data_IF_209165603775
#
_entry.id   IF_209165603775
#
_cell.length_a   1.000
_cell.length_b   1.000
_cell.length_c   1.000
_cell.angle_alpha   90.00
_cell.angle_beta   90.00
_cell.angle_gamma   90.00
#
_symmetry.space_group_name_H-M   'P 1'
#
loop_
_entity.id
_entity.type
_entity.pdbx_description
1 polymer ?
#
# COMPACT_ATOMS: atom_id res chain seq x y z
N UNK A 1 -0.15 11.44 -19.37
CA UNK A 1 -1.50 10.92 -19.29
C UNK A 1 -1.00 10.11 -17.62
N UNK A 2 -1.99 10.48 -16.82
CA UNK A 2 -1.59 9.57 -15.63
C UNK A 2 -1.43 8.34 -15.26
N UNK A 3 -0.83 7.50 -14.41
CA UNK A 3 -0.69 6.22 -14.69
C UNK A 3 -2.16 5.84 -13.81
N UNK A 4 -2.98 4.43 -14.42
CA UNK A 4 -3.86 4.32 -13.75
C UNK A 4 -3.56 2.50 -13.48
N UNK A 5 -4.62 1.87 -12.48
CA UNK A 5 -4.33 0.81 -12.54
C UNK A 5 -5.96 0.28 -12.08
N UNK A 6 -6.32 -0.89 -11.61
CA UNK A 6 -7.41 -1.59 -11.34
C UNK A 6 -7.35 -2.16 -9.43
N UNK A 7 -8.60 -2.23 -8.65
CA UNK A 7 -8.82 -3.01 -7.89
C UNK A 7 -8.75 -4.45 -7.91
N UNK A 8 -9.45 -4.74 -6.75
CA UNK A 8 -9.58 -6.50 -7.12
C UNK A 8 -10.60 -6.53 -7.79
N UNK A 9 -11.83 -5.73 -7.40
CA UNK A 9 -13.18 -5.92 -8.57
C UNK A 9 -13.13 -4.98 -9.62
N UNK A 10 -12.23 -4.82 -10.30
CA UNK A 10 -11.74 -4.37 -11.99
C UNK A 10 -12.16 -2.50 -12.00
N UNK A 11 -12.41 -1.86 -10.76
CA UNK A 11 -12.24 -0.57 -10.90
C UNK A 11 -11.31 -0.21 -11.10
N UNK A 12 -11.53 1.01 -11.90
CA UNK A 12 -10.44 2.17 -11.87
C UNK A 12 -9.43 2.41 -10.50
N UNK A 13 -8.09 2.43 -10.24
CA UNK A 13 -7.43 3.06 -9.20
C UNK A 13 -6.78 4.39 -9.96
N UNK A 14 -6.46 5.34 -9.80
CA UNK A 14 -6.12 6.58 -10.03
C UNK A 14 -5.25 7.40 -8.39
N UNK A 15 -4.16 8.13 -9.05
CA UNK A 15 -3.51 8.61 -8.11
C UNK A 15 -4.23 9.45 -7.45
N UNK A 16 -4.31 9.59 -6.04
CA UNK A 16 -5.38 10.67 -5.04
C UNK A 16 -6.46 9.73 -4.55
N UNK A 17 -6.78 8.37 -5.31
CA UNK A 17 -8.04 7.98 -4.43
C UNK A 17 -7.65 7.01 -3.57
N UNK A 18 -8.86 6.72 -2.76
CA UNK A 18 -8.60 6.04 -1.44
C UNK A 18 -8.75 4.67 -1.85
N UNK A 19 -7.18 3.50 -1.46
CA UNK A 19 -8.05 2.25 -1.12
C UNK A 19 -7.75 1.91 0.44
N UNK A 20 -8.39 0.55 0.26
CA UNK A 20 -8.52 -0.46 1.37
C UNK A 20 -7.57 -1.28 1.16
N UNK A 21 -6.12 -1.41 1.98
CA UNK A 21 -5.07 -2.69 2.11
C UNK A 21 -5.87 -4.03 2.06
N UNK A 22 -5.59 -5.03 1.34
CA UNK A 22 -6.26 -6.29 1.57
C UNK A 22 -5.06 -7.30 2.22
N UNK A 23 -3.94 -7.09 1.53
CA UNK A 23 -3.01 -7.80 1.41
C UNK A 23 -1.67 -7.04 1.39
N UNK A 24 -0.52 -7.67 1.96
CA UNK A 24 0.86 -6.74 1.40
C UNK A 24 1.67 -7.98 1.44
N UNK A 25 2.69 -7.83 0.43
CA UNK A 25 3.88 -8.83 -0.13
C UNK A 25 5.38 -7.98 0.23
N UNK A 26 5.52 -8.91 1.51
CA UNK A 26 6.52 -8.28 2.87
C UNK A 26 7.86 -9.07 2.25
N UNK A 27 9.16 -8.68 2.12
CA UNK A 27 10.70 -9.62 2.36
C UNK A 27 10.72 -10.24 3.64
N UNK A 28 10.93 -11.50 3.42
CA UNK A 28 10.89 -12.23 4.27
C UNK A 28 12.17 -12.48 5.21
N UNK A 29 13.51 -11.59 4.63
CA UNK A 29 14.41 -11.04 4.81
C UNK A 29 14.47 -9.88 6.22
N UNK A 30 13.11 -8.96 6.06
CA UNK A 30 13.02 -8.22 7.13
C UNK A 30 12.83 -8.68 8.62
N UNK A 31 13.32 -7.87 9.60
CA UNK A 31 13.21 -8.41 11.03
C UNK A 31 11.87 -8.43 11.55
N UNK A 32 11.81 -8.85 12.72
CA UNK A 32 9.97 -9.36 12.88
C UNK A 32 9.03 -8.06 13.26
N UNK A 33 9.79 -7.17 13.96
CA UNK A 33 8.93 -5.76 13.87
C UNK A 33 9.22 -4.76 12.65
N UNK A 34 9.95 -4.77 11.92
CA UNK A 34 9.23 -4.06 10.71
C UNK A 34 8.34 -5.18 9.73
N UNK A 35 8.74 -6.51 9.94
CA UNK A 35 7.44 -7.45 9.18
C UNK A 35 5.84 -7.03 10.15
N UNK A 36 5.64 -7.39 11.19
CA UNK A 36 4.75 -6.53 11.53
C UNK A 36 4.60 -5.54 11.48
N UNK A 37 4.81 -4.19 11.18
CA UNK A 37 4.80 -3.06 10.96
C UNK A 37 4.09 -2.94 9.31
N UNK A 38 4.40 -3.84 8.16
CA UNK A 38 3.97 -4.03 7.26
C UNK A 38 2.29 -4.84 7.05
N UNK A 39 2.59 -5.72 8.12
CA UNK A 39 1.60 -6.63 8.38
C UNK A 39 -0.16 -5.94 8.39
N UNK A 40 0.69 -4.86 9.71
CA UNK A 40 -0.56 -4.09 10.79
C UNK A 40 -1.29 -2.97 9.16
N UNK A 41 -0.57 -3.00 8.15
CA UNK A 41 -0.63 -2.44 6.88
C UNK A 41 -2.35 -2.87 6.08
N UNK A 42 -2.48 -3.89 6.71
CA UNK A 42 -3.86 -4.60 6.10
C UNK A 42 -5.08 -4.26 6.67
N UNK A 43 -5.80 -3.92 5.91
CA UNK A 43 -6.86 -3.12 6.69
C UNK A 43 -7.68 -1.77 6.67
N UNK A 44 -6.00 -0.93 6.50
CA UNK A 44 -5.68 0.29 6.69
C UNK A 44 -6.23 0.90 5.29
N UNK A 45 -7.15 1.99 5.45
CA UNK A 45 -7.26 3.28 4.38
C UNK A 45 -6.50 4.13 4.01
N UNK A 46 -5.67 3.98 2.43
CA UNK A 46 -4.62 5.10 2.62
C UNK A 46 -5.02 5.58 1.07
N UNK A 47 -4.24 6.74 0.67
CA UNK A 47 -4.48 7.55 -0.43
C UNK A 47 -3.09 6.94 -1.36
N UNK A 48 -3.56 6.43 -3.06
CA UNK A 48 -2.57 6.31 -3.74
C UNK A 48 -1.55 7.64 -4.02
N UNK A 49 -0.19 6.93 -3.77
CA UNK A 49 0.72 8.28 -3.79
C UNK A 49 0.88 8.53 -5.29
N UNK A 50 1.22 6.71 -6.09
CA UNK A 50 1.78 6.86 -7.48
C UNK A 50 1.50 5.76 -8.02
N UNK A 51 1.57 5.18 -9.32
CA UNK A 51 1.54 4.13 -9.92
C UNK A 51 2.68 3.76 -10.49
N UNK A 52 3.42 2.82 -10.49
CA UNK A 52 4.78 2.25 -10.93
C UNK A 52 4.54 2.28 -12.84
N UNK A 53 5.80 1.58 -13.12
CA UNK A 53 5.47 1.12 -14.24
C UNK A 53 5.08 -0.16 -14.82
N UNK A 54 5.29 -0.89 -13.79
CA UNK A 54 4.68 -2.32 -13.77
C UNK A 54 3.40 -2.74 -12.98
N UNK A 55 2.70 -1.10 -12.83
CA UNK A 55 0.94 -0.95 -12.67
C UNK A 55 0.75 -1.52 -11.19
N UNK A 56 1.88 -1.45 -10.42
CA UNK A 56 1.78 -1.30 -8.75
C UNK A 56 1.18 0.10 -7.95
N UNK A 57 0.00 0.40 -7.69
CA UNK A 57 -0.57 1.11 -6.62
C UNK A 57 0.60 1.57 -5.47
N UNK A 58 1.50 2.63 -5.14
CA UNK A 58 1.81 2.71 -4.02
C UNK A 58 1.37 3.63 -3.25
N UNK A 59 1.44 2.84 -1.45
CA UNK A 59 0.55 3.84 -0.57
C UNK A 59 1.82 3.76 0.36
N UNK A 60 1.23 4.51 1.49
CA UNK A 60 2.67 5.01 2.80
C UNK A 60 1.63 5.12 3.69
N UNK A 61 2.46 4.43 4.55
CA UNK A 61 1.48 4.37 6.28
C UNK A 61 2.90 4.96 7.14
N UNK A 62 2.51 6.27 8.18
CA UNK A 62 3.58 7.05 9.14
C UNK A 62 3.07 6.24 10.62
N UNK A 63 3.60 5.64 10.90
CA UNK A 63 3.97 5.10 12.47
C UNK A 63 4.52 6.39 13.64
N UNK A 64 4.17 6.11 14.81
CA UNK A 64 4.88 6.93 15.62
C UNK A 64 5.59 5.37 16.32
N UNK A 65 7.04 5.35 16.08
CA UNK A 65 7.88 4.76 16.74
C UNK A 65 8.31 5.10 17.95
N UNK A 66 8.94 4.50 18.76
CA UNK A 66 9.66 4.54 19.86
C UNK A 66 10.71 5.74 19.44
N UNK A 67 11.69 6.05 18.57
CA UNK A 67 12.80 6.68 18.29
C UNK A 67 12.19 7.54 17.34
N UNK A 68 11.12 7.80 17.10
CA UNK A 68 10.00 8.92 16.14
C UNK A 68 9.57 8.27 15.13
N UNK A 69 9.29 8.99 14.07
CA UNK A 69 7.92 8.75 12.90
C UNK A 69 8.86 7.64 12.20
N UNK A 70 7.92 6.54 11.70
CA UNK A 70 8.56 5.55 10.65
C UNK A 70 7.62 5.50 9.48
N UNK A 71 8.12 5.68 8.16
CA UNK A 71 7.55 5.59 6.91
C UNK A 71 7.18 4.23 6.13
N UNK A 72 6.49 3.13 5.96
CA UNK A 72 6.16 2.39 5.43
C UNK A 72 5.43 2.51 4.58
N UNK A 73 6.29 1.70 2.93
CA UNK A 73 5.55 2.28 1.75
C UNK A 73 5.43 0.83 0.91
N UNK A 74 4.74 0.76 0.45
CA UNK A 74 4.32 -0.89 -0.50
C UNK A 74 3.34 -0.21 -1.89
N UNK A 75 4.20 -1.51 -2.69
CA UNK A 75 3.26 -1.45 -3.80
C UNK A 75 2.56 -2.66 -3.80
N UNK A 76 0.95 -1.74 -4.20
CA UNK A 76 -0.05 -2.85 -4.00
C UNK A 76 -0.43 -3.40 -5.70
N UNK A 77 -0.62 -4.63 -5.64
CA UNK A 77 -1.26 -5.49 -7.09
C UNK A 77 -2.56 -4.90 -6.68
N UNK A 78 -3.35 -5.25 -7.65
CA UNK A 78 -4.43 -4.93 -8.63
C UNK A 78 -5.20 -6.12 -7.17
N UNK A 79 -5.23 -7.16 -6.86
CA UNK A 79 -5.71 -8.29 -5.90
C UNK A 79 -5.42 -8.06 -4.24
N UNK A 80 -4.72 -6.52 -3.50
CA UNK A 80 -4.17 -6.20 -2.49
C UNK A 80 -5.05 -4.97 -2.44
N UNK A 81 -5.36 -4.56 -3.16
CA UNK A 81 -6.56 -3.12 -2.75
C UNK A 81 -7.90 -3.49 -3.29
N UNK A 82 -8.67 -2.81 -2.14
CA UNK A 82 -10.32 -2.40 -2.81
C UNK A 82 -10.57 -0.68 -2.66
N UNK A 83 -10.53 -0.35 -4.05
CA UNK A 83 -11.28 1.11 -3.51
C UNK A 83 -12.27 1.68 -3.25
N UNK A 84 -12.11 2.37 -2.34
CA UNK A 84 -13.34 3.26 -1.55
C UNK A 84 -14.57 4.28 -1.88
#
# INVERSE_FOLDING_TARGET
>A
MSATTIDCKGQIVSMGDKVRVLEVSVDPGLDEDDLDMFRDMVGAICDIERIDGEGAAWVALWWNGDEGTILTQVGLAPRQMERV
#
